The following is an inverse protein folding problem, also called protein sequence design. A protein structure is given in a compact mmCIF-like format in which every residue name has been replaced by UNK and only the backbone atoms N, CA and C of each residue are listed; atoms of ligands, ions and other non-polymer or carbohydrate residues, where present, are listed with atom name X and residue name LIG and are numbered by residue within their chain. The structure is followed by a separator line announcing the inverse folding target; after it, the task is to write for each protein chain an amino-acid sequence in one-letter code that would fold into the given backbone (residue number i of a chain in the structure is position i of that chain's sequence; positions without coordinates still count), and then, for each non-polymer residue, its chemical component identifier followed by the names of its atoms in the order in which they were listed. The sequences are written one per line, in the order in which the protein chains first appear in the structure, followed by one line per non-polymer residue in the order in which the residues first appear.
data_IF_981463542201
#
_entry.id   IF_981463542201
#
_cell.length_a   1.000
_cell.length_b   1.000
_cell.length_c   1.000
_cell.angle_alpha   90.00
_cell.angle_beta   90.00
_cell.angle_gamma   90.00
#
_symmetry.space_group_name_H-M   'P 1'
#
loop_
_entity.id
_entity.type
_entity.pdbx_description
1 polymer ?
#
# COMPACT_ATOMS: atom_id res chain seq x y z
N UNK A 1 22.55 -1.04 41.05
CA UNK A 1 22.55 -1.88 39.43
C UNK A 1 23.57 -1.17 38.79
N UNK A 2 24.29 0.00 38.47
CA UNK A 2 25.20 0.51 37.81
C UNK A 2 26.00 -0.87 37.63
N UNK A 3 27.18 -1.22 38.95
CA UNK A 3 27.92 -1.40 38.85
C UNK A 3 27.94 -3.43 38.18
N UNK A 4 26.91 -3.92 38.76
CA UNK A 4 26.63 -5.14 37.71
C UNK A 4 26.20 -5.25 36.67
N UNK A 5 25.68 -4.77 35.75
CA UNK A 5 25.57 -4.41 34.55
C UNK A 5 26.59 -4.23 33.99
N UNK A 6 27.08 -3.23 34.48
CA UNK A 6 28.36 -2.87 33.86
C UNK A 6 29.75 -3.71 33.84
N UNK A 7 29.77 -4.80 34.50
CA UNK A 7 30.56 -5.78 34.59
C UNK A 7 30.07 -6.73 33.74
N UNK A 8 29.16 -7.41 33.65
CA UNK A 8 28.28 -8.53 32.78
C UNK A 8 28.15 -7.97 31.56
N UNK A 9 28.62 -7.24 30.85
CA UNK A 9 28.18 -6.21 29.62
C UNK A 9 29.53 -6.12 29.21
N UNK A 10 30.72 -6.44 29.62
CA UNK A 10 32.08 -5.67 29.69
C UNK A 10 32.28 -7.24 27.95
N UNK A 11 33.19 -6.88 27.00
CA UNK A 11 32.94 -8.02 26.02
C UNK A 11 34.22 -9.31 26.53
N UNK A 12 34.94 -9.13 27.62
CA UNK A 12 35.96 -9.91 28.34
C UNK A 12 35.01 -10.79 29.10
N UNK A 13 33.81 -10.40 29.74
CA UNK A 13 33.27 -11.15 30.46
C UNK A 13 31.84 -11.74 29.83
N UNK A 14 31.52 -11.14 29.08
CA UNK A 14 30.44 -12.10 27.94
C UNK A 14 31.17 -13.47 27.47
N UNK A 15 32.92 -13.16 27.20
CA UNK A 15 32.96 -14.82 26.86
C UNK A 15 33.66 -15.64 27.52
N UNK A 16 33.69 -14.77 29.38
CA UNK A 16 33.70 -15.50 30.34
C UNK A 16 32.65 -16.42 30.59
N UNK A 17 31.11 -15.80 30.68
CA UNK A 17 29.97 -16.83 31.01
C UNK A 17 29.78 -17.19 29.70
N UNK A 18 29.99 -17.26 29.09
CA UNK A 18 30.15 -18.41 27.59
C UNK A 18 29.20 -19.68 28.01
N UNK A 19 29.98 -20.09 28.61
CA UNK A 19 29.73 -21.29 28.73
C UNK A 19 28.17 -21.80 30.06
N UNK A 20 27.28 -22.56 29.33
CA UNK A 20 26.16 -22.65 30.00
C UNK A 20 26.43 -23.31 31.75
N UNK A 21 27.46 -23.71 32.09
CA UNK A 21 27.92 -24.85 33.21
C UNK A 21 28.29 -23.85 33.92
N UNK A 22 29.64 -22.98 33.67
CA UNK A 22 30.05 -21.97 34.80
C UNK A 22 29.19 -20.53 34.72
N UNK A 23 28.63 -20.26 33.70
CA UNK A 23 27.72 -19.38 33.91
C UNK A 23 26.95 -18.83 35.11
N UNK A 24 25.71 -19.62 35.61
CA UNK A 24 25.48 -19.53 36.93
C UNK A 24 26.39 -18.98 38.55
N UNK A 25 27.47 -19.92 38.62
CA UNK A 25 28.53 -19.51 39.79
C UNK A 25 29.26 -18.19 39.45
N UNK A 26 29.92 -17.96 38.08
CA UNK A 26 30.01 -16.59 37.65
C UNK A 26 29.19 -15.40 38.08
N UNK A 27 27.68 -15.40 37.52
CA UNK A 27 26.81 -14.36 37.62
C UNK A 27 26.77 -14.06 39.24
N UNK A 28 26.48 -15.59 39.87
CA UNK A 28 26.15 -15.47 41.12
C UNK A 28 27.65 -14.51 41.89
N UNK A 29 28.42 -14.94 41.70
CA UNK A 29 30.07 -14.58 42.57
C UNK A 29 30.27 -13.04 41.87
N UNK A 30 30.03 -12.59 40.50
CA UNK A 30 29.93 -11.50 40.15
C UNK A 30 28.94 -10.49 40.95
N UNK A 31 27.90 -11.22 40.97
CA UNK A 31 26.98 -10.11 42.06
C UNK A 31 26.69 -9.77 43.39
N UNK A 32 27.72 -10.97 43.92
CA UNK A 32 28.04 -10.79 45.70
C UNK A 32 29.42 -9.50 45.74
N UNK A 33 30.04 -10.15 44.60
CA UNK A 33 31.11 -8.96 44.55
C UNK A 33 30.96 -7.72 44.42
N UNK A 34 29.70 -7.45 43.18
CA UNK A 34 29.37 -5.78 42.90
C UNK A 34 28.69 -5.70 43.99
N UNK A 35 27.65 -6.29 44.78
CA UNK A 35 27.09 -6.24 45.90
C UNK A 35 27.90 -5.34 47.16
N UNK A 36 28.95 -6.03 47.40
CA UNK A 36 29.45 -5.75 48.43
C UNK A 36 30.88 -4.63 48.26
N UNK A 37 31.21 -5.03 47.33
CA UNK A 37 31.74 -3.47 46.65
C UNK A 37 31.42 -2.07 46.24
N UNK A 38 30.43 -2.12 46.12
CA UNK A 38 29.46 -0.55 46.02
C UNK A 38 28.73 -0.48 47.62
N UNK A 39 28.82 -1.24 48.51
CA UNK A 39 28.17 -1.32 50.37
C UNK A 39 29.19 -0.85 50.61
N UNK A 40 31.02 -1.52 50.29
CA UNK A 40 31.90 -1.01 50.99
C UNK A 40 32.10 0.69 50.38
N UNK A 41 31.77 1.39 49.22
CA UNK A 41 32.07 2.42 48.65
C UNK A 41 31.10 3.40 49.44
N UNK A 42 29.83 2.66 49.27
CA UNK A 42 28.79 3.39 50.61
C UNK A 42 29.40 3.77 52.25
N UNK A 43 30.74 2.89 52.31
CA UNK A 43 30.86 3.45 53.85
C UNK A 43 30.09 2.45 54.85
N UNK A 44 29.47 1.01 54.37
CA UNK A 44 28.84 0.25 55.62
C UNK A 44 29.93 -0.56 56.02
N UNK A 45 29.93 -1.06 57.20
CA UNK A 45 30.02 -2.42 57.64
C UNK A 45 30.93 -3.53 57.27
N UNK A 46 31.95 -4.27 57.03
CA UNK A 46 32.03 -5.28 56.08
C UNK A 46 31.40 -6.43 56.90
N UNK A 47 31.34 -6.42 58.18
CA UNK A 47 30.50 -7.37 58.93
C UNK A 47 28.64 -7.44 58.49
N UNK A 48 28.60 -5.99 58.60
CA UNK A 48 27.17 -5.78 57.94
C UNK A 48 26.48 -6.14 56.33
N UNK A 49 27.74 -6.07 55.37
CA UNK A 49 27.65 -6.33 54.51
C UNK A 49 27.82 -8.12 54.21
N UNK A 50 28.54 -8.72 54.59
CA UNK A 50 28.52 -9.76 55.10
C UNK A 50 26.87 -11.19 55.47
N UNK A 51 25.99 -9.94 56.55
CA UNK A 51 24.87 -10.28 56.96
C UNK A 51 24.03 -10.08 56.18
N UNK A 52 23.96 -8.81 55.21
CA UNK A 52 22.98 -8.53 54.42
C UNK A 52 23.18 -9.79 52.80
N UNK A 53 24.15 -9.82 52.60
CA UNK A 53 24.44 -10.69 51.78
C UNK A 53 24.12 -12.44 51.95
N UNK A 54 24.21 -12.82 53.12
CA UNK A 54 23.92 -13.94 53.68
C UNK A 54 25.45 -14.60 53.26
N UNK A 55 26.70 -14.24 53.21
CA UNK A 55 28.22 -14.58 53.23
C UNK A 55 28.77 -14.13 54.42
N UNK A 56 30.00 -14.73 54.28
CA UNK A 56 30.95 -15.04 55.34
C UNK A 56 31.99 -13.70 55.26
N UNK A 57 32.36 -12.81 56.42
CA UNK A 57 33.12 -12.08 56.36
C UNK A 57 34.13 -12.12 55.62
N UNK A 58 34.84 -13.61 55.57
CA UNK A 58 35.94 -13.68 55.07
C UNK A 58 35.89 -13.68 53.56
N UNK A 59 34.84 -14.22 52.65
CA UNK A 59 34.09 -14.38 51.12
C UNK A 59 33.97 -12.86 51.17
N UNK A 60 33.33 -12.01 51.84
CA UNK A 60 33.41 -10.04 51.86
C UNK A 60 34.74 -9.25 51.31
N UNK A 61 35.52 -9.94 51.94
CA UNK A 61 37.06 -9.16 52.34
C UNK A 61 37.55 -10.19 50.98
N UNK A 62 37.35 -11.13 50.78
CA UNK A 62 38.45 -11.78 49.63
C UNK A 62 37.58 -10.92 47.99
N UNK A 63 36.62 -11.05 47.96
CA UNK A 63 36.00 -9.85 46.89
C UNK A 63 36.09 -8.33 47.09
N UNK A 64 36.23 -8.00 48.10
CA UNK A 64 36.69 -6.47 48.51
C UNK A 64 38.54 -6.49 47.98
N UNK A 65 38.85 -6.87 48.61
CA UNK A 65 40.72 -7.18 48.66
C UNK A 65 41.25 -7.77 46.96
N UNK A 66 39.91 -8.05 46.53
CA UNK A 66 40.19 -8.44 45.09
C UNK A 66 41.32 -9.63 44.64
N UNK A 67 41.23 -10.77 46.12
CA UNK A 67 41.58 -11.49 45.89
C UNK A 67 41.17 -12.56 45.13
N UNK A 68 39.65 -12.36 44.64
CA UNK A 68 38.68 -13.49 43.99
C UNK A 68 38.72 -12.76 42.19
N UNK A 69 38.83 -13.47 41.13
CA UNK A 69 38.50 -12.80 40.18
C UNK A 69 37.21 -12.16 39.75
N UNK A 70 36.12 -12.42 40.30
CA UNK A 70 34.87 -11.93 40.36
C UNK A 70 35.52 -10.09 40.70
N UNK A 71 35.78 -10.34 42.21
CA UNK A 71 36.47 -8.77 42.81
C UNK A 71 37.24 -8.06 42.03
N UNK A 72 38.36 -8.64 41.40
CA UNK A 72 38.99 -7.59 40.78
C UNK A 72 38.25 -7.20 39.72
N UNK A 73 37.23 -7.63 39.03
CA UNK A 73 36.23 -7.56 37.70
C UNK A 73 35.56 -6.35 37.89
N UNK A 74 34.63 -6.40 39.22
CA UNK A 74 34.20 -5.48 39.82
C UNK A 74 34.57 -3.95 39.89
N UNK A 75 36.26 -4.33 40.61
CA UNK A 75 37.20 -3.10 40.94
C UNK A 75 37.49 -2.56 39.59
N UNK A 76 37.86 -3.30 38.25
CA UNK A 76 38.39 -2.54 37.40
C UNK A 76 37.16 -1.88 36.66
N UNK A 77 36.16 -2.75 36.64
CA UNK A 77 34.34 -1.76 35.94
C UNK A 77 34.54 -0.30 37.24
N UNK A 78 34.59 -0.66 38.25
CA UNK A 78 34.02 0.88 39.02
C UNK A 78 35.54 1.56 38.51
N UNK A 79 36.58 1.45 38.31
CA UNK A 79 37.34 2.52 38.10
C UNK A 79 37.24 2.95 36.69
N UNK A 80 36.78 1.70 35.18
CA UNK A 80 36.38 2.38 34.16
C UNK A 80 35.09 3.22 34.37
N UNK A 81 34.04 3.11 34.77
CA UNK A 81 33.07 4.05 35.32
C UNK A 81 33.91 4.96 35.49
N UNK A 82 34.48 5.51 36.62
CA UNK A 82 34.56 6.28 37.01
C UNK A 82 35.14 7.42 36.49
N UNK A 83 36.34 6.55 35.41
CA UNK A 83 37.28 7.63 34.06
C UNK A 83 36.31 7.67 32.46
N UNK A 84 35.22 7.18 33.08
CA UNK A 84 34.51 7.25 31.59
C UNK A 84 34.36 6.50 30.51
N UNK A 85 35.35 5.42 30.87
CA UNK A 85 35.97 4.45 30.29
C UNK A 85 35.26 3.22 29.50
N UNK A 86 34.50 2.78 30.43
CA UNK A 86 33.68 1.98 30.26
C UNK A 86 32.54 1.34 28.64
N UNK A 87 32.98 0.30 28.23
CA UNK A 87 32.81 -0.22 26.81
C UNK A 87 32.12 -1.23 27.25
N UNK A 88 30.85 -1.03 26.76
CA UNK A 88 29.70 -2.30 26.70
C UNK A 88 29.22 -3.02 25.30
N UNK A 89 29.78 -4.19 25.51
CA UNK A 89 29.03 -5.01 24.27
C UNK A 89 27.42 -4.95 24.41
N UNK A 90 26.77 -4.55 23.66
CA UNK A 90 25.53 -4.73 23.97
C UNK A 90 25.05 -6.03 22.80
N UNK A 91 25.19 -7.60 22.69
CA UNK A 91 24.86 -8.12 21.47
C UNK A 91 23.54 -8.20 20.85
N UNK A 92 22.30 -7.45 22.05
CA UNK A 92 21.10 -7.65 21.23
C UNK A 92 21.27 -6.67 20.23
N UNK A 93 21.81 -5.58 20.08
CA UNK A 93 21.58 -4.41 19.40
C UNK A 93 21.72 -4.92 17.99
N UNK A 94 23.12 -5.61 17.89
CA UNK A 94 23.26 -5.54 16.37
C UNK A 94 22.26 -6.66 15.33
N UNK A 95 21.37 -7.88 16.02
CA UNK A 95 21.11 -8.68 15.85
C UNK A 95 19.10 -8.15 15.03
N UNK A 96 19.01 -7.10 16.27
CA UNK A 96 17.73 -6.53 15.62
C UNK A 96 17.93 -5.28 14.64
N UNK A 97 19.44 -4.63 14.58
CA UNK A 97 19.67 -3.75 13.76
C UNK A 97 19.13 -4.32 12.06
N UNK A 98 20.35 -5.54 12.35
CA UNK A 98 20.30 -6.22 10.73
C UNK A 98 18.39 -6.82 10.61
N UNK A 99 18.15 -7.19 11.34
CA UNK A 99 16.75 -7.40 11.15
C UNK A 99 15.79 -6.62 10.63
N UNK A 100 16.06 -5.19 11.37
CA UNK A 100 15.32 -4.26 10.67
C UNK A 100 15.39 -3.71 9.67
N UNK A 101 17.23 -3.36 9.06
CA UNK A 101 17.86 -3.00 7.60
C UNK A 101 16.91 -3.85 6.36
N UNK A 102 17.05 -5.39 6.91
CA UNK A 102 15.95 -6.57 6.44
C UNK A 102 14.80 -6.26 5.79
N UNK A 103 13.89 -5.65 7.44
CA UNK A 103 12.48 -5.36 6.90
C UNK A 103 12.41 -3.91 5.98
N UNK A 104 13.37 -2.92 5.70
CA UNK A 104 13.49 -1.91 5.46
C UNK A 104 13.62 -1.85 4.17
N UNK A 105 14.60 -2.92 3.71
CA UNK A 105 14.62 -3.26 1.90
C UNK A 105 13.41 -3.60 1.53
N UNK A 106 12.84 -4.81 2.49
CA UNK A 106 12.03 -5.90 1.84
C UNK A 106 10.78 -4.45 1.39
N UNK A 107 10.45 -3.65 2.27
CA UNK A 107 9.31 -2.30 2.14
C UNK A 107 9.60 -1.28 1.37
N UNK A 108 10.93 -0.82 1.14
CA UNK A 108 11.28 -0.38 -0.25
C UNK A 108 10.79 -1.12 -1.32
N UNK A 109 11.25 -2.39 -1.60
CA UNK A 109 11.08 -2.52 -2.95
C UNK A 109 9.96 -2.82 -3.05
N UNK A 110 8.51 -3.04 -1.87
CA UNK A 110 7.46 -3.59 -2.32
C UNK A 110 6.62 -1.89 -2.71
N UNK A 111 7.66 -0.95 -2.03
CA UNK A 111 7.27 0.41 -1.93
C UNK A 111 6.75 0.76 -3.95
N UNK A 112 8.01 0.51 -4.37
CA UNK A 112 8.72 1.19 -5.85
C UNK A 112 7.68 0.02 -6.75
N UNK A 113 7.41 -1.15 -6.48
CA UNK A 113 7.00 -1.93 -7.28
C UNK A 113 5.38 -1.42 -7.17
N UNK A 114 4.95 -0.90 -6.01
CA UNK A 114 3.27 -0.63 -6.01
C UNK A 114 3.08 0.75 -6.82
N UNK A 115 4.30 1.74 -6.69
CA UNK A 115 4.40 3.03 -7.54
C UNK A 115 4.50 2.42 -8.79
N UNK A 116 5.56 1.90 -9.18
CA UNK A 116 5.30 1.54 -11.22
C UNK A 116 3.86 0.94 -11.35
N UNK A 117 3.17 0.16 -10.54
CA UNK A 117 1.49 -0.36 -10.68
C UNK A 117 0.78 0.87 -10.96
N UNK A 118 0.95 1.70 -9.87
CA UNK A 118 -0.24 3.00 -9.89
C UNK A 118 0.08 3.74 -11.10
N UNK A 119 1.27 3.96 -11.81
CA UNK A 119 1.84 4.62 -12.92
C UNK A 119 1.02 3.90 -14.22
N UNK A 120 1.64 2.39 -14.26
CA UNK A 120 0.93 1.99 -15.41
C UNK A 120 -0.91 2.02 -15.05
N UNK A 121 -1.51 1.64 -13.82
CA UNK A 121 -3.05 2.19 -14.08
C UNK A 121 -3.82 3.36 -14.58
N UNK A 122 -2.74 4.17 -14.01
CA UNK A 122 -3.06 5.90 -14.06
C UNK A 122 -3.30 6.04 -15.31
N UNK A 123 -1.72 5.35 -16.27
CA UNK A 123 -2.01 5.44 -18.07
C UNK A 123 -3.28 4.55 -18.50
N UNK A 124 -3.36 3.42 -18.03
CA UNK A 124 -4.37 2.85 -18.68
C UNK A 124 -5.96 3.66 -18.21
N UNK A 125 -6.24 4.43 -17.56
CA UNK A 125 -7.25 5.22 -16.85
C UNK A 125 -7.30 6.19 -18.12
N UNK A 126 -6.34 6.43 -17.96
CA UNK A 126 -6.35 8.35 -19.02
C UNK A 126 -6.71 7.57 -20.34
N UNK A 127 -5.99 6.40 -21.27
CA UNK A 127 -6.46 5.76 -22.40
C UNK A 127 -8.22 5.36 -22.57
N UNK A 128 -8.18 4.80 -21.46
CA UNK A 128 -9.95 4.37 -21.54
C UNK A 128 -10.92 5.71 -21.79
N UNK A 129 -9.94 6.66 -20.94
CA UNK A 129 -10.87 7.90 -21.07
C UNK A 129 -11.05 8.35 -21.98
N UNK A 130 -9.82 8.51 -23.03
CA UNK A 130 -9.80 8.65 -24.31
C UNK A 130 -10.63 8.32 -25.06
N UNK A 131 -10.63 6.94 -25.28
CA UNK A 131 -11.59 6.20 -25.84
C UNK A 131 -13.20 5.73 -25.60
N UNK A 132 -13.46 6.41 -24.59
CA UNK A 132 -14.72 6.77 -24.54
C UNK A 132 -15.46 8.20 -24.85
N UNK A 133 -14.28 9.37 -24.84
CA UNK A 133 -15.02 10.30 -24.96
C UNK A 133 -14.87 9.89 -26.87
N UNK A 134 -13.88 9.31 -27.57
CA UNK A 134 -14.15 9.18 -28.80
C UNK A 134 -14.89 8.47 -29.30
N UNK A 135 -15.58 7.79 -27.88
CA UNK A 135 -17.27 6.96 -28.63
C UNK A 135 -18.30 7.60 -28.48
N UNK A 136 -18.18 8.57 -27.48
CA UNK A 136 -19.29 9.20 -27.30
C UNK A 136 -19.74 10.61 -28.52
N UNK A 137 -18.48 10.78 -28.98
CA UNK A 137 -18.34 11.91 -30.24
C UNK A 137 -19.24 10.98 -31.25
N UNK A 138 -18.59 9.72 -31.30
CA UNK A 138 -19.36 8.92 -32.33
C UNK A 138 -20.63 9.06 -32.59
N UNK A 139 -21.28 8.57 -31.19
CA UNK A 139 -22.34 7.99 -31.01
C UNK A 139 -23.20 9.36 -31.35
N UNK A 140 -22.78 10.46 -30.81
CA UNK A 140 -23.45 11.97 -31.05
C UNK A 140 -24.14 11.97 -32.22
N UNK A 141 -22.49 11.85 -33.01
CA UNK A 141 -22.65 11.86 -34.51
C UNK A 141 -23.50 11.21 -35.27
N UNK A 142 -23.95 10.06 -34.80
CA UNK A 142 -24.57 8.70 -35.53
C UNK A 142 -26.22 9.26 -34.67
N UNK A 143 -26.22 10.01 -33.70
CA UNK A 143 -27.58 10.22 -33.41
C UNK A 143 -28.26 11.39 -34.08
N UNK A 144 -27.28 12.08 -34.64
CA UNK A 144 -27.36 13.51 -35.65
C UNK A 144 -27.65 13.16 -37.34
N UNK A 145 -27.15 12.09 -37.52
CA UNK A 145 -27.25 11.01 -38.83
C UNK A 145 -28.68 11.28 -38.93
N UNK A 146 -28.97 10.19 -37.60
CA UNK A 146 -30.22 9.40 -37.69
C UNK A 146 -31.67 10.29 -37.55
N UNK A 147 -31.21 11.64 -36.94
CA UNK A 147 -32.31 12.36 -37.15
C UNK A 147 -32.69 13.31 -37.75
N UNK A 148 -31.58 13.62 -38.65
CA UNK A 148 -31.72 14.02 -40.31
C UNK A 148 -32.36 13.16 -41.51
N UNK A 149 -31.76 11.83 -41.48
CA UNK A 149 -32.49 10.59 -42.17
C UNK A 149 -34.39 10.88 -41.65
N UNK A 150 -34.21 11.02 -40.50
CA UNK A 150 -35.71 10.89 -40.17
C UNK A 150 -36.42 12.19 -40.67
N UNK A 151 -35.88 13.30 -40.54
CA UNK A 151 -36.62 14.23 -41.64
C UNK A 151 -36.91 14.45 -42.58
N UNK A 152 -36.30 13.82 -43.48
CA UNK A 152 -36.26 13.74 -44.82
C UNK A 152 -37.01 12.96 -45.04
N UNK A 153 -36.87 11.61 -44.50
CA UNK A 153 -37.75 10.34 -44.35
C UNK A 153 -39.84 11.18 -44.43
N UNK A 154 -39.48 12.22 -43.33
CA UNK A 154 -41.47 12.84 -43.08
C UNK A 154 -41.48 13.80 -44.00
N UNK A 155 -40.61 14.19 -44.96
CA UNK A 155 -40.47 15.07 -45.89
C UNK A 155 -40.85 13.82 -47.02
N UNK A 156 -40.39 13.35 -47.61
CA UNK A 156 -40.47 12.46 -48.70
C UNK A 156 -41.82 11.29 -48.32
N UNK A 157 -42.56 11.51 -47.33
CA UNK A 157 -43.94 10.84 -46.94
C UNK A 157 -44.92 12.06 -47.55
N UNK A 158 -44.61 13.06 -47.08
CA UNK A 158 -45.27 13.90 -47.29
C UNK A 158 -45.48 14.33 -48.93
N UNK A 159 -44.52 14.25 -49.60
CA UNK A 159 -44.11 14.44 -51.10
C UNK A 159 -45.04 13.23 -51.73
N UNK A 160 -44.75 12.09 -51.28
CA UNK A 160 -45.34 10.89 -51.89
C UNK A 160 -46.76 10.89 -51.35
N UNK A 161 -47.80 11.80 -50.40
CA UNK A 161 -48.99 11.85 -50.44
C UNK A 161 -49.43 13.05 -51.18
N UNK A 162 -48.68 13.82 -51.54
CA UNK A 162 -49.25 14.84 -52.14
C UNK A 162 -49.36 14.02 -53.86
N UNK A 163 -48.60 13.86 -54.24
CA UNK A 163 -48.35 13.01 -55.62
C UNK A 163 -49.44 12.29 -55.52
N UNK A 164 -49.95 11.38 -54.78
CA UNK A 164 -50.94 10.44 -54.94
C UNK A 164 -52.04 10.98 -54.79
N UNK A 165 -52.60 12.30 -53.94
CA UNK A 165 -53.93 13.38 -54.05
C UNK A 165 -53.72 13.12 -56.06
N UNK A 166 -52.56 14.12 -56.60
CA UNK A 166 -52.62 14.25 -57.58
C UNK A 166 -53.23 13.46 -58.49
N UNK A 167 -51.81 12.42 -58.54
CA UNK A 167 -52.80 11.14 -59.24
C UNK A 167 -54.20 10.96 -59.09
N UNK A 168 -54.78 10.76 -57.98
CA UNK A 168 -55.82 10.68 -57.82
C UNK A 168 -57.05 11.07 -58.39
N UNK A 169 -56.61 13.11 -58.56
CA UNK A 169 -57.27 13.40 -59.45
C UNK A 169 -57.00 13.29 -60.71
N UNK A 170 -55.80 13.28 -61.11
CA UNK A 170 -55.90 12.84 -62.70
C UNK A 170 -56.56 12.31 -62.96
N UNK A 171 -56.89 10.29 -62.28
CA UNK A 171 -57.53 9.49 -62.69
C UNK A 171 -59.05 10.14 -62.87
N UNK A 172 -59.72 11.06 -62.18
CA UNK A 172 -60.63 11.65 -61.95
C UNK A 172 -61.26 12.54 -63.23
N UNK A 173 -60.34 13.71 -63.55
CA UNK A 173 -59.83 13.90 -64.84
C UNK A 173 -60.63 13.15 -66.28
N UNK A 174 -59.42 12.06 -66.46
CA UNK A 174 -59.41 10.90 -67.34
C UNK A 174 -60.33 10.35 -67.34
N UNK A 175 -60.91 9.75 -66.37
CA UNK A 175 -62.97 8.72 -66.15
C UNK A 175 -63.64 10.12 -66.98
N UNK A 176 -63.52 11.24 -66.48
CA UNK A 176 -64.99 12.07 -66.83
C UNK A 176 -64.27 12.39 -68.73
N UNK A 177 -63.77 12.44 -68.50
CA UNK A 177 -62.86 13.08 -70.26
C UNK A 177 -63.26 11.76 -71.22
N UNK A 178 -63.37 10.54 -70.78
CA UNK A 178 -63.54 9.10 -71.30
C UNK A 178 -65.25 8.94 -71.35
N UNK A 179 -65.75 9.66 -70.48
CA UNK A 179 -67.47 9.59 -70.36
C UNK A 179 -67.65 10.64 -71.39
N UNK A 180 -67.29 11.88 -71.61
CA UNK A 180 -67.46 12.78 -72.31
C UNK A 180 -67.16 12.78 -73.83
N UNK A 181 -66.00 11.83 -74.29
CA UNK A 181 -65.82 11.04 -75.56
C UNK A 181 -66.74 9.84 -75.89
N UNK A 182 -67.07 9.46 -75.20
CA UNK A 182 -68.38 7.78 -75.28
C UNK A 182 -69.18 8.82 -75.52
N UNK A 183 -69.86 9.72 -74.81
CA UNK A 183 -71.00 10.37 -75.23
C UNK A 183 -70.76 11.09 -76.92
N UNK A 184 -69.71 12.23 -76.87
CA UNK A 184 -69.38 12.66 -78.48
C UNK A 184 -69.68 11.72 -79.71
N UNK A 185 -68.74 10.32 -79.51
CA UNK A 185 -68.74 9.16 -80.42
C UNK A 185 -70.35 8.66 -80.68
N UNK A 186 -71.32 8.32 -79.98
CA UNK A 186 -72.92 7.91 -79.63
C UNK A 186 -73.40 9.17 -80.42
N UNK A 187 -73.66 10.43 -80.51
CA UNK A 187 -73.98 11.97 -80.95
C UNK A 187 -73.56 11.75 -82.56
N UNK A 188 -72.03 11.75 -82.55
CA UNK A 188 -71.63 11.00 -84.33
C UNK A 188 -72.40 10.28 -85.32
N UNK A 189 -72.28 8.71 -84.67
CA UNK A 189 -72.77 8.04 -84.89
C UNK A 189 -74.55 8.28 -85.35
N UNK A 190 -75.36 8.75 -84.39
CA UNK A 190 -76.57 8.87 -84.64
C UNK A 190 -76.70 10.05 -86.21
N UNK A 191 -75.83 10.83 -85.82
CA UNK A 191 -76.12 11.65 -87.31
C UNK A 191 -75.53 11.60 -88.25
N UNK A 192 -74.38 10.33 -88.91
CA UNK A 192 -73.88 9.78 -89.92
C UNK A 192 -74.85 8.76 -90.27
N UNK A 193 -75.76 7.90 -89.57
CA UNK A 193 -76.73 7.15 -89.58
C UNK A 193 -78.43 7.81 -90.39
N UNK A 194 -78.38 8.81 -90.11
CA UNK A 194 -79.51 9.54 -90.43
C UNK A 194 -79.00 10.76 -91.62
N UNK A 195 -78.14 10.75 -92.45
CA UNK A 195 -77.80 11.00 -93.88
C UNK A 195 -77.56 10.18 -94.55
#
# INVERSE_FOLDING_TARGET
MALIIGTLYRPEILELIRDPIERATWIDSLAVAAAAFARYKAGIPVSQIAEELGRSEATVRSHLNQKTKAGKLVAETYEKIKRGELKLAVPFIKAVAASAEEEVRVLRSEVERLRERNRVLESQISDLRRELEKLRNQLNAKESETMSIKDEMERLIKERDDMRKKIEEIISEVKQAKEVILEGLKIIDRVTTAS
#
